data_IF_140770521384
#
_entry.id   IF_140770521384
#
_cell.length_a   1.000
_cell.length_b   1.000
_cell.length_c   1.000
_cell.angle_alpha   90.00
_cell.angle_beta   90.00
_cell.angle_gamma   90.00
#
_symmetry.space_group_name_H-M   'P 1'
#
loop_
_entity.id
_entity.type
_entity.pdbx_description
1 polymer ?
#
# COMPACT_ATOMS: atom_id res chain seq x y z
N UNK A 1 -15.58 19.71 -1.48
CA UNK A 1 -15.03 18.53 -0.67
C UNK A 1 -16.14 17.97 -0.85
N UNK A 2 -15.90 16.36 -0.80
CA UNK A 2 -16.54 15.17 -0.27
C UNK A 2 -17.40 15.34 0.96
N UNK A 3 -18.37 14.90 1.18
CA UNK A 3 -19.05 15.03 2.59
C UNK A 3 -18.23 14.35 3.65
N UNK A 4 -17.34 13.82 3.37
CA UNK A 4 -16.46 13.23 4.68
C UNK A 4 -15.17 13.65 4.75
N UNK A 5 -14.82 14.83 4.08
CA UNK A 5 -13.60 15.19 4.12
C UNK A 5 -12.62 14.12 3.30
N UNK A 6 -12.88 13.60 3.01
CA UNK A 6 -11.78 13.35 1.79
C UNK A 6 -10.85 13.79 0.78
N UNK A 7 -9.86 14.24 0.74
CA UNK A 7 -8.84 14.56 -0.43
C UNK A 7 -8.47 13.50 -1.16
N UNK A 8 -8.75 13.91 -2.79
CA UNK A 8 -8.53 13.04 -3.77
C UNK A 8 -6.84 13.12 -4.04
N UNK A 9 -7.06 11.44 -3.32
CA UNK A 9 -5.32 10.91 -3.78
C UNK A 9 -4.80 9.72 -4.61
N UNK A 10 -6.18 9.45 -5.90
CA UNK A 10 -6.06 9.03 -6.69
C UNK A 10 -5.10 9.42 -8.09
N UNK A 11 -4.07 8.14 -8.65
CA UNK A 11 -3.24 8.96 -9.32
C UNK A 11 -4.11 9.28 -10.75
N UNK A 12 -2.99 9.95 -11.38
CA UNK A 12 -3.53 9.99 -12.89
C UNK A 12 -3.17 9.44 -13.95
N UNK A 13 -3.97 8.91 -14.94
CA UNK A 13 -3.59 7.84 -15.79
C UNK A 13 -3.21 8.45 -17.40
N UNK A 14 -2.23 8.61 -18.30
CA UNK A 14 -2.04 8.59 -19.49
C UNK A 14 -2.77 7.99 -20.52
N UNK A 15 -3.30 8.31 -21.52
CA UNK A 15 -3.96 7.03 -22.52
C UNK A 15 -3.16 7.78 -23.70
N UNK A 16 -3.12 6.53 -25.03
CA UNK A 16 -2.80 6.80 -26.53
C UNK A 16 -2.91 8.13 -27.18
N UNK A 17 -3.86 8.66 -26.61
CA UNK A 17 -4.07 10.32 -27.51
C UNK A 17 -4.15 11.40 -26.33
N UNK A 18 -4.15 10.65 -25.01
CA UNK A 18 -4.05 12.16 -23.91
C UNK A 18 -3.30 11.54 -23.18
N UNK A 19 -1.52 11.98 -23.04
CA UNK A 19 -0.89 12.18 -22.34
C UNK A 19 -0.72 13.05 -20.95
N UNK A 20 -0.08 12.30 -20.08
CA UNK A 20 -0.02 13.27 -18.40
C UNK A 20 0.87 14.29 -18.67
N UNK A 21 -0.01 15.04 -18.46
CA UNK A 21 0.32 16.80 -18.24
C UNK A 21 1.47 16.71 -16.87
N UNK A 22 1.93 18.13 -17.10
CA UNK A 22 3.26 18.13 -15.77
C UNK A 22 2.41 17.99 -14.96
N UNK A 23 1.29 18.88 -14.72
CA UNK A 23 0.95 18.44 -13.37
C UNK A 23 0.56 17.62 -12.69
N UNK A 24 -0.50 16.60 -13.93
CA UNK A 24 -0.55 15.15 -13.04
C UNK A 24 0.48 14.38 -12.83
N UNK A 25 1.41 14.95 -13.19
CA UNK A 25 2.67 13.87 -12.88
C UNK A 25 3.40 14.28 -11.58
N UNK A 26 3.32 15.84 -11.43
CA UNK A 26 4.04 16.29 -10.27
C UNK A 26 2.93 15.64 -9.26
N UNK A 27 1.71 15.83 -9.14
CA UNK A 27 0.69 15.18 -8.10
C UNK A 27 0.86 13.42 -8.04
N UNK A 28 0.87 12.79 -8.97
CA UNK A 28 1.12 11.16 -9.34
C UNK A 28 2.33 11.20 -8.11
N UNK A 29 3.67 11.91 -8.35
CA UNK A 29 4.98 11.81 -7.82
C UNK A 29 4.72 12.17 -5.81
N UNK A 30 3.65 13.47 -5.29
CA UNK A 30 3.20 13.44 -4.41
C UNK A 30 2.63 12.52 -3.46
N UNK A 31 1.93 11.65 -4.55
CA UNK A 31 1.01 10.69 -3.85
C UNK A 31 2.02 9.27 -4.36
N UNK A 32 3.11 9.45 -4.59
CA UNK A 32 3.41 8.14 -4.60
C UNK A 32 4.24 8.24 -3.55
N UNK A 33 4.85 9.04 -3.07
CA UNK A 33 5.63 9.12 -1.68
C UNK A 33 5.06 7.90 -0.83
N UNK A 34 3.49 8.72 -0.42
CA UNK A 34 2.96 7.71 0.57
C UNK A 34 2.68 6.53 0.32
N UNK A 35 2.17 6.17 -1.30
CA UNK A 35 1.34 4.76 -1.60
C UNK A 35 2.82 3.72 -1.86
N UNK A 36 4.05 4.39 -1.94
CA UNK A 36 4.90 3.24 -2.94
C UNK A 36 5.62 2.46 -1.20
N UNK A 37 5.30 3.16 0.47
CA UNK A 37 5.57 2.35 1.45
C UNK A 37 4.11 1.31 1.65
N UNK A 38 3.24 1.04 1.25
CA UNK A 38 1.45 0.59 1.49
C UNK A 38 1.58 -0.55 0.33
N UNK A 39 2.57 -0.16 -1.03
CA UNK A 39 2.57 -1.32 -1.50
C UNK A 39 3.50 -2.27 -1.65
N UNK A 40 4.60 -1.86 -0.77
CA UNK A 40 5.71 -2.52 -0.35
C UNK A 40 5.41 -4.14 0.84
N UNK A 41 4.26 -3.39 1.41
CA UNK A 41 3.74 -4.24 2.31
C UNK A 41 2.78 -5.29 1.50
N UNK A 42 2.03 -4.94 0.70
CA UNK A 42 0.97 -6.10 -0.11
C UNK A 42 1.63 -6.70 -0.90
N UNK A 43 2.78 -6.21 -1.40
CA UNK A 43 3.62 -7.20 -2.61
C UNK A 43 4.13 -8.22 -1.59
N UNK A 44 4.98 -7.76 -0.14
CA UNK A 44 5.69 -8.74 0.56
C UNK A 44 4.21 -10.10 1.26
N UNK A 45 3.07 -9.35 1.51
CA UNK A 45 2.15 -10.13 1.93
C UNK A 45 1.59 -11.33 0.98
N UNK A 46 1.44 -10.50 -0.25
CA UNK A 46 1.14 -11.57 -1.66
C UNK A 46 2.27 -12.44 -2.09
N UNK A 47 3.52 -11.84 -1.65
CA UNK A 47 4.78 -12.51 -2.24
C UNK A 47 5.12 -14.18 -1.02
N UNK A 48 5.38 -13.56 -0.16
CA UNK A 48 5.65 -14.39 1.12
C UNK A 48 4.45 -14.99 1.58
N UNK A 49 3.80 -14.34 2.39
CA UNK A 49 2.62 -14.75 2.88
C UNK A 49 1.49 -15.57 1.81
N UNK A 50 1.72 -15.64 1.01
CA UNK A 50 0.56 -16.11 -0.50
C UNK A 50 -1.04 -15.42 -0.04
N UNK A 51 -1.15 -14.26 0.29
CA UNK A 51 -2.55 -13.24 0.21
C UNK A 51 -3.11 -13.19 -0.67
N UNK A 52 -2.31 -13.19 -2.08
CA UNK A 52 -2.84 -13.05 -3.54
C UNK A 52 -4.26 -13.28 -3.05
N UNK A 53 -5.26 -14.05 -2.41
CA UNK A 53 -6.67 -14.42 -2.32
C UNK A 53 -7.03 -14.35 -0.92
N UNK A 54 -8.24 -13.79 -0.41
CA UNK A 54 -8.72 -14.64 0.76
C UNK A 54 -8.30 -15.95 1.18
N UNK A 55 -8.42 -17.03 2.07
CA UNK A 55 -8.42 -17.86 2.71
C UNK A 55 -10.04 -17.75 3.22
N UNK A 56 -10.46 -17.56 4.11
CA UNK A 56 -11.30 -17.33 4.79
C UNK A 56 -12.36 -16.75 4.20
N UNK A 57 -13.68 -17.69 4.47
CA UNK A 57 -14.88 -16.59 4.05
C UNK A 57 -15.09 -16.09 5.44
N UNK A 58 -15.59 -15.05 4.59
CA UNK A 58 -16.54 -13.82 6.36
C UNK A 58 -15.40 -12.74 6.54
N UNK A 59 -16.01 -11.58 6.29
CA UNK A 59 -14.59 -10.09 6.91
C UNK A 59 -13.76 -10.59 7.97
N UNK A 60 -14.25 -11.09 9.22
CA UNK A 60 -13.55 -11.50 10.32
C UNK A 60 -12.05 -12.04 10.45
N UNK A 61 -12.42 -13.24 9.56
CA UNK A 61 -11.43 -13.98 9.88
C UNK A 61 -10.41 -13.05 8.90
N UNK A 62 -10.44 -13.00 7.88
CA UNK A 62 -9.99 -11.88 6.79
C UNK A 62 -9.04 -11.26 7.17
N UNK A 63 -9.98 -10.13 8.05
CA UNK A 63 -9.58 -8.81 8.55
C UNK A 63 -8.18 -8.92 9.94
N UNK A 64 -8.49 -10.70 10.43
CA UNK A 64 -7.78 -11.13 11.66
C UNK A 64 -6.43 -11.45 10.91
N UNK A 65 -6.43 -12.41 10.13
CA UNK A 65 -5.06 -12.64 9.24
C UNK A 65 -4.16 -11.41 8.34
N UNK A 66 -5.27 -10.62 8.36
CA UNK A 66 -4.49 -9.19 7.56
C UNK A 66 -3.92 -8.30 8.88
N UNK A 67 -4.61 -8.39 10.04
CA UNK A 67 -3.48 -7.69 10.86
C UNK A 67 -2.43 -8.21 11.72
N UNK A 68 -2.57 -9.76 12.03
CA UNK A 68 -1.44 -10.23 12.15
C UNK A 68 -0.11 -10.50 11.33
N UNK A 69 -0.56 -10.30 9.87
CA UNK A 69 0.52 -10.29 8.78
C UNK A 69 1.12 -8.52 9.27
N UNK A 70 0.30 -7.64 9.48
CA UNK A 70 0.62 -6.18 9.47
C UNK A 70 1.25 -6.27 10.54
N UNK A 71 1.50 -7.08 12.00
CA UNK A 71 2.15 -7.05 12.95
C UNK A 71 3.46 -7.64 12.41
N UNK A 72 3.62 -8.71 11.68
CA UNK A 72 4.88 -9.60 11.47
C UNK A 72 5.63 -8.42 10.91
N UNK A 73 4.85 -7.98 9.84
CA UNK A 73 5.76 -6.93 8.61
C UNK A 73 6.57 -5.99 9.67
N UNK A 74 6.14 -5.09 10.89
CA UNK A 74 6.76 -4.64 11.68
C UNK A 74 7.81 -5.13 12.91
N UNK A 75 7.50 -5.95 13.00
CA UNK A 75 8.37 -6.66 13.89
C UNK A 75 10.12 -7.41 12.92
N UNK A 76 9.89 -7.59 11.71
CA UNK A 76 10.47 -8.49 10.73
C UNK A 76 11.42 -6.60 10.48
N UNK A 77 10.89 -5.55 10.09
CA UNK A 77 11.43 -4.26 9.82
C UNK A 77 12.14 -3.99 11.24
N UNK A 78 11.73 -3.75 12.18
CA UNK A 78 12.23 -3.54 13.86
C UNK A 78 13.40 -4.39 13.85
N UNK A 79 13.58 -5.23 14.01
CA UNK A 79 14.64 -6.09 13.99
C UNK A 79 15.51 -6.14 12.82
N UNK A 80 15.43 -6.08 11.70
CA UNK A 80 16.55 -5.70 10.63
C UNK A 80 16.99 -4.11 11.26
N UNK A 81 15.91 -3.23 11.36
CA UNK A 81 16.54 -2.07 11.92
C UNK A 81 17.52 -2.02 13.27
N UNK A 82 17.37 -2.55 14.01
CA UNK A 82 18.22 -3.22 15.22
C UNK A 82 19.16 -3.94 14.93
N UNK A 83 19.39 -4.89 13.93
CA UNK A 83 20.51 -5.05 13.26
C UNK A 83 21.64 -4.25 12.45
N UNK A 84 20.81 -3.56 11.40
CA UNK A 84 22.07 -2.55 11.48
C UNK A 84 22.17 -1.10 11.84
N UNK A 85 21.53 -1.11 12.60
CA UNK A 85 21.99 0.06 13.37
C UNK A 85 21.86 0.36 15.35
N UNK A 86 21.47 -1.12 16.08
CA UNK A 86 21.74 -1.02 17.06
C UNK A 86 22.53 -1.91 17.89
#
# INVERSE_FOLDING_TARGET
MDKNDIKDRVQRKGYRNNKLNADDRAHNVEIGVTRGRIEAIFSHMKRLYAMTRSRFMGLARTHAQFQIAAIEWNLQKGARFRQMFG
#
